data_IF_472126055022
#
_entry.id   IF_472126055022
#
_cell.length_a   1.000
_cell.length_b   1.000
_cell.length_c   1.000
_cell.angle_alpha   90.00
_cell.angle_beta   90.00
_cell.angle_gamma   90.00
#
_symmetry.space_group_name_H-M   'P 1'
#
loop_
_entity.id
_entity.type
_entity.pdbx_description
1 polymer ?
#
# COMPACT_ATOMS: atom_id res chain seq x y z
N UNK A 1 34.46 -4.59 11.26
CA UNK A 1 33.85 -4.86 12.28
C UNK A 1 33.17 -4.21 12.87
N UNK A 2 33.73 -2.86 13.47
CA UNK A 2 32.74 -2.13 14.11
C UNK A 2 31.94 -1.38 13.41
N UNK A 3 33.03 -0.69 12.12
CA UNK A 3 32.34 0.20 11.44
C UNK A 3 31.38 -0.70 10.45
N UNK A 4 31.28 -1.74 10.08
CA UNK A 4 30.20 -2.69 8.88
C UNK A 4 28.96 -2.61 10.20
N UNK A 5 29.42 -3.09 11.45
CA UNK A 5 27.95 -2.91 12.02
C UNK A 5 27.19 -1.49 12.34
N UNK A 6 28.42 -0.65 12.34
CA UNK A 6 27.34 0.81 12.46
C UNK A 6 26.50 0.91 10.58
N UNK A 7 27.18 0.46 9.92
CA UNK A 7 26.59 0.44 8.49
C UNK A 7 25.30 -0.41 8.29
N UNK A 8 25.19 -1.33 9.23
CA UNK A 8 24.29 -2.14 9.22
C UNK A 8 22.92 -1.39 10.26
N UNK A 9 23.20 -0.80 11.36
CA UNK A 9 22.85 -0.50 11.79
C UNK A 9 21.94 1.08 11.36
N UNK A 10 22.22 1.81 10.61
CA UNK A 10 22.42 2.77 9.45
C UNK A 10 21.29 2.28 8.85
N UNK A 11 21.53 0.92 7.99
CA UNK A 11 20.69 0.48 7.30
C UNK A 11 19.35 0.40 7.71
N UNK A 12 19.43 -0.16 8.74
CA UNK A 12 18.17 -0.74 9.26
C UNK A 12 17.47 0.58 10.10
N UNK A 13 17.80 1.58 10.46
CA UNK A 13 16.84 2.53 10.70
C UNK A 13 16.68 2.65 9.33
N UNK A 14 17.00 3.29 8.01
CA UNK A 14 16.90 3.87 6.94
C UNK A 14 15.38 3.26 7.08
N UNK A 15 15.68 1.45 6.67
CA UNK A 15 14.53 1.00 6.99
C UNK A 15 13.42 0.83 7.29
N UNK A 16 13.37 0.99 8.50
CA UNK A 16 12.59 1.74 9.45
C UNK A 16 11.86 2.71 9.26
N UNK A 17 12.23 3.99 9.04
CA UNK A 17 11.56 5.34 8.13
C UNK A 17 11.23 4.81 7.35
N UNK A 18 11.53 4.53 6.24
CA UNK A 18 11.03 4.24 4.99
C UNK A 18 9.64 3.60 5.32
N UNK A 19 9.31 2.65 6.45
CA UNK A 19 8.07 1.59 6.45
C UNK A 19 7.34 2.70 7.43
N UNK A 20 7.41 3.67 7.88
CA UNK A 20 7.06 4.61 9.07
C UNK A 20 6.25 5.75 7.71
N UNK A 21 7.17 5.92 6.94
CA UNK A 21 6.76 7.15 5.47
C UNK A 21 5.42 6.55 4.96
N UNK A 22 5.65 4.97 4.46
CA UNK A 22 4.78 4.21 3.96
C UNK A 22 3.53 4.14 4.36
N UNK A 23 3.58 3.62 5.80
CA UNK A 23 2.25 4.19 6.66
C UNK A 23 1.67 4.73 6.94
N UNK A 24 2.40 6.45 6.40
CA UNK A 24 1.57 7.56 7.03
C UNK A 24 0.70 8.05 5.54
N UNK A 25 1.56 7.41 3.98
CA UNK A 25 1.14 7.71 2.79
C UNK A 25 -0.06 6.88 3.19
N UNK A 26 -0.41 5.39 3.31
CA UNK A 26 -1.10 4.65 3.54
C UNK A 26 -2.51 5.22 4.16
N UNK A 27 -2.27 5.65 5.34
CA UNK A 27 -2.89 6.62 6.17
C UNK A 27 -3.46 7.67 5.22
N UNK A 28 -2.86 8.29 4.67
CA UNK A 28 -3.55 9.58 3.61
C UNK A 28 -4.35 8.97 2.86
N UNK A 29 -3.96 7.69 2.17
CA UNK A 29 -4.82 7.47 0.94
C UNK A 29 -6.32 7.10 1.73
N UNK A 30 -6.57 6.32 2.49
CA UNK A 30 -7.54 6.14 3.45
C UNK A 30 -8.31 6.78 3.62
N UNK A 31 -8.12 8.50 4.01
CA UNK A 31 -8.65 9.32 4.27
C UNK A 31 -9.16 9.97 3.20
N UNK A 32 -8.50 10.05 1.70
CA UNK A 32 -8.63 10.55 0.72
C UNK A 32 -9.92 9.76 -0.11
N UNK A 33 -10.32 8.40 0.31
CA UNK A 33 -10.89 7.42 -0.33
C UNK A 33 -12.21 7.72 0.79
N UNK A 34 -12.23 8.47 1.91
CA UNK A 34 -13.42 8.40 2.76
C UNK A 34 -13.80 9.66 2.37
N UNK A 35 -13.38 10.54 2.30
CA UNK A 35 -13.63 12.16 1.74
C UNK A 35 -14.22 11.87 0.07
N UNK A 36 -14.18 10.93 -0.44
CA UNK A 36 -14.29 11.12 -1.86
C UNK A 36 -13.57 12.15 -2.71
N UNK A 37 -11.94 12.29 -2.37
CA UNK A 37 -11.62 13.15 -2.64
C UNK A 37 -10.91 12.02 -4.13
N UNK A 38 -11.03 11.96 -5.20
CA UNK A 38 -10.71 11.38 -6.61
C UNK A 38 -9.30 11.73 -6.84
N UNK A 39 -9.06 13.28 -7.07
CA UNK A 39 -8.33 14.05 -7.38
C UNK A 39 -7.37 13.62 -6.57
N UNK A 40 -7.15 13.38 -5.11
CA UNK A 40 -6.18 13.26 -4.74
C UNK A 40 -5.42 11.62 -4.77
N UNK A 41 -6.37 10.50 -4.97
CA UNK A 41 -6.33 9.62 -4.91
C UNK A 41 -4.81 9.21 -5.99
N UNK A 42 -4.98 10.20 -7.60
CA UNK A 42 -3.94 9.73 -8.59
C UNK A 42 -2.40 9.93 -7.68
N UNK A 43 -2.19 11.15 -7.19
CA UNK A 43 -1.20 11.75 -6.48
C UNK A 43 -0.90 10.43 -5.41
N UNK A 44 -1.97 9.85 -4.59
CA UNK A 44 -1.64 9.43 -3.84
C UNK A 44 -0.82 7.94 -4.04
N UNK A 45 -1.58 7.28 -5.41
CA UNK A 45 -0.70 6.42 -5.95
C UNK A 45 0.51 6.34 -6.59
N UNK A 46 0.83 7.91 -7.02
CA UNK A 46 2.40 8.14 -7.45
C UNK A 46 3.61 8.47 -6.42
N UNK A 47 3.00 8.70 -5.21
CA UNK A 47 3.68 8.61 -3.92
C UNK A 47 3.99 7.33 -3.14
N UNK A 48 3.07 6.74 -3.91
CA UNK A 48 3.51 5.14 -2.87
C UNK A 48 4.35 4.50 -4.22
N UNK A 49 4.39 5.02 -4.93
CA UNK A 49 4.94 3.73 -6.22
C UNK A 49 6.71 4.29 -5.61
N UNK A 50 6.65 5.64 -5.71
CA UNK A 50 8.29 6.09 -5.23
C UNK A 50 8.60 5.42 -4.00
N UNK A 51 7.61 5.45 -3.16
CA UNK A 51 7.81 4.71 -1.54
C UNK A 51 8.58 3.56 -2.08
N UNK A 52 7.47 2.70 -2.70
CA UNK A 52 8.25 1.57 -2.95
C UNK A 52 9.65 0.98 -3.33
N UNK A 53 9.55 1.56 -4.43
CA UNK A 53 10.99 1.74 -4.65
C UNK A 53 12.08 2.24 -3.82
N UNK A 54 11.94 3.34 -2.64
CA UNK A 54 12.88 3.62 -1.69
C UNK A 54 12.93 2.19 -0.64
N UNK A 55 11.69 1.67 -0.58
CA UNK A 55 11.97 0.49 0.42
C UNK A 55 12.62 -0.77 -0.14
N UNK A 56 13.08 -0.49 -1.35
CA UNK A 56 13.25 -2.12 -2.34
C UNK A 56 14.76 -1.28 -2.51
N UNK A 57 15.03 0.04 -2.56
CA UNK A 57 16.77 0.12 -2.18
C UNK A 57 17.12 -0.30 -1.05
N UNK A 58 16.41 0.65 -0.09
CA UNK A 58 16.94 0.32 1.59
C UNK A 58 16.29 -1.09 2.31
N UNK A 59 15.89 -2.05 1.22
CA UNK A 59 16.32 -3.45 2.14
C UNK A 59 17.75 -4.30 1.31
N UNK A 60 17.96 -4.09 0.26
CA UNK A 60 19.03 -3.85 -0.76
C UNK A 60 20.18 -3.61 -0.22
N UNK A 61 20.15 -2.66 0.63
CA UNK A 61 21.55 -1.77 1.12
C UNK A 61 21.57 -2.65 2.87
N UNK A 62 20.42 -3.03 3.22
CA UNK A 62 20.26 -3.70 4.78
C UNK A 62 20.94 -5.44 4.19
N UNK A 63 20.58 -5.33 3.28
CA UNK A 63 20.96 -7.09 2.87
C UNK A 63 22.90 -7.25 2.48
N UNK A 64 23.09 -6.03 1.94
CA UNK A 64 24.82 -5.61 1.39
C UNK A 64 25.69 -5.42 2.27
N UNK A 65 25.43 -4.63 3.60
CA UNK A 65 25.37 -4.87 4.91
C UNK A 65 25.54 -5.83 5.49
N UNK A 66 24.25 -6.06 5.62
CA UNK A 66 24.72 -8.01 6.55
C UNK A 66 25.06 -9.29 6.00
N UNK A 67 25.46 -8.89 4.59
CA UNK A 67 25.98 -10.56 3.42
C UNK A 67 27.85 -9.90 4.13
N UNK A 68 28.36 -8.56 4.22
CA UNK A 68 29.44 -7.93 4.54
C UNK A 68 29.84 -8.26 5.95
N UNK A 69 28.70 -8.59 7.43
CA UNK A 69 29.26 -8.57 8.77
C UNK A 69 29.36 -10.22 8.45
N UNK A 70 28.30 -11.23 7.95
CA UNK A 70 28.42 -11.99 8.42
C UNK A 70 29.65 -12.64 7.99
N UNK A 71 30.41 -11.97 6.59
CA UNK A 71 31.54 -12.76 5.96
C UNK A 71 32.46 -12.60 6.76
N UNK A 72 32.54 -11.24 7.49
CA UNK A 72 33.34 -10.92 8.42
C UNK A 72 33.02 -11.55 9.70
N UNK A 73 31.98 -12.43 10.43
CA UNK A 73 31.84 -13.47 11.46
C UNK A 73 32.01 -14.73 10.88
N UNK A 74 32.44 -14.92 9.58
CA UNK A 74 32.80 -16.43 9.23
C UNK A 74 31.27 -17.20 9.06
N UNK A 75 30.47 -16.61 8.92
CA UNK A 75 28.83 -17.30 8.95
C UNK A 75 28.40 -17.56 7.52
N UNK A 76 27.80 -18.58 7.43
CA UNK A 76 26.83 -18.42 6.23
C UNK A 76 25.90 -17.10 5.65
N UNK A 77 25.94 -17.13 4.45
CA UNK A 77 25.85 -15.69 3.64
C UNK A 77 24.21 -15.73 4.04
N UNK A 78 23.65 -16.66 4.19
CA UNK A 78 22.51 -17.00 4.30
C UNK A 78 21.55 -17.26 6.14
N UNK A 79 22.60 -16.88 7.05
CA UNK A 79 22.28 -16.29 8.38
C UNK A 79 21.33 -15.60 8.89
N UNK A 80 20.45 -16.26 9.24
CA UNK A 80 19.58 -15.13 9.78
C UNK A 80 19.91 -14.11 11.12
N UNK A 81 19.28 -13.31 11.30
CA UNK A 81 19.68 -12.24 12.22
C UNK A 81 19.75 -12.85 13.75
N UNK A 82 19.07 -13.71 14.07
CA UNK A 82 18.90 -14.60 14.92
C UNK A 82 20.62 -15.27 15.62
N UNK A 83 21.13 -15.81 14.15
CA UNK A 83 22.30 -16.88 14.57
C UNK A 83 23.50 -15.21 14.45
N UNK A 84 22.82 -14.17 13.66
CA UNK A 84 24.36 -12.94 14.00
C UNK A 84 24.12 -12.69 14.82
N UNK A 85 23.15 -11.96 16.21
CA UNK A 85 22.95 -11.48 17.13
C UNK A 85 24.18 -11.67 17.96
N UNK A 86 23.88 -13.06 18.49
CA UNK A 86 24.96 -13.52 19.17
C UNK A 86 26.30 -13.47 19.21
N UNK A 87 27.06 -13.19 18.01
CA UNK A 87 28.44 -13.03 17.83
C UNK A 87 28.58 -11.62 17.66
N UNK A 88 27.54 -10.79 17.66
CA UNK A 88 27.92 -9.18 17.86
C UNK A 88 28.37 -8.88 19.60
N UNK A 89 29.31 -7.64 19.44
CA UNK A 89 29.99 -7.03 21.01
C UNK A 89 28.24 -6.77 21.91
N UNK A 90 28.70 -7.23 22.88
CA UNK A 90 27.37 -7.04 23.79
C UNK A 90 26.50 -5.66 23.61
N UNK A 91 27.19 -4.77 23.97
CA UNK A 91 26.93 -3.23 24.04
C UNK A 91 25.61 -2.80 22.61
N UNK A 92 26.38 -3.51 21.50
CA UNK A 92 24.77 -3.39 20.17
C UNK A 92 23.87 -4.94 19.96
N UNK A 93 23.91 -5.20 20.85
CA UNK A 93 23.00 -6.74 20.59
C UNK A 93 21.40 -6.22 21.06
N UNK A 94 21.36 -5.38 22.40
CA UNK A 94 20.32 -4.91 22.74
C UNK A 94 19.42 -3.96 21.64
N UNK A 95 20.58 -3.86 20.74
CA UNK A 95 20.36 -2.26 20.29
C UNK A 95 19.84 -3.09 18.76
N UNK A 96 20.63 -3.81 17.92
CA UNK A 96 19.97 -4.24 16.33
C UNK A 96 19.35 -5.42 17.01
N UNK A 97 18.80 -6.05 17.93
CA UNK A 97 17.73 -7.06 18.12
C UNK A 97 16.66 -5.99 18.73
N UNK A 98 16.35 -5.26 18.85
CA UNK A 98 15.48 -3.82 19.07
C UNK A 98 14.94 -3.37 17.71
N UNK A 99 15.90 -3.06 16.90
CA UNK A 99 15.60 -2.56 15.31
C UNK A 99 15.15 -3.37 14.43
N UNK A 100 15.66 -4.92 14.69
CA UNK A 100 15.05 -6.17 13.65
C UNK A 100 13.54 -6.12 14.12
N UNK A 101 13.30 -6.33 15.48
CA UNK A 101 11.68 -6.64 15.74
C UNK A 101 11.03 -5.69 15.12
N UNK A 102 11.06 -4.18 15.62
CA UNK A 102 10.51 -3.06 15.20
C UNK A 102 10.47 -2.86 13.36
N UNK A 103 11.52 -3.14 12.54
CA UNK A 103 11.27 -3.30 11.51
C UNK A 103 9.91 -4.23 10.99
N UNK A 104 10.52 -5.86 11.52
CA UNK A 104 9.52 -7.03 11.63
C UNK A 104 8.35 -6.51 11.76
N UNK A 105 8.07 -5.70 12.62
CA UNK A 105 6.80 -5.39 13.48
C UNK A 105 6.44 -4.27 12.06
N UNK A 106 6.54 -3.21 12.06
CA UNK A 106 6.16 -2.16 10.91
C UNK A 106 5.88 -2.68 9.44
N UNK A 107 6.36 -3.67 9.14
CA UNK A 107 6.20 -4.49 7.85
C UNK A 107 5.27 -4.95 8.11
N UNK A 108 4.33 -5.71 9.24
CA UNK A 108 3.29 -6.61 8.97
C UNK A 108 2.23 -5.22 9.55
N UNK A 109 2.59 -4.39 10.09
CA UNK A 109 1.26 -3.48 9.72
C UNK A 109 1.44 -2.84 8.61
N UNK A 110 2.27 -1.97 7.84
CA UNK A 110 1.89 -1.76 6.22
C UNK A 110 1.24 -2.55 5.98
N UNK A 111 1.46 -4.15 5.50
CA UNK A 111 1.14 -4.92 4.93
C UNK A 111 -0.50 -5.17 4.98
N UNK A 112 -0.84 -5.64 6.76
CA UNK A 112 -2.02 -5.03 6.76
C UNK A 112 -3.02 -4.20 6.40
N UNK A 113 -2.56 -2.57 6.55
CA UNK A 113 -2.59 -1.89 5.96
C UNK A 113 -2.86 -1.00 4.74
N UNK A 114 -2.04 -1.43 3.92
CA UNK A 114 -2.31 -1.75 2.51
C UNK A 114 -3.27 -2.56 1.97
N UNK A 115 -3.32 -3.99 2.55
CA UNK A 115 -4.15 -5.18 2.10
C UNK A 115 -6.04 -3.86 2.77
N UNK A 116 -5.81 -3.17 3.86
CA UNK A 116 -7.46 -2.78 4.02
C UNK A 116 -7.67 -1.90 3.03
N UNK A 117 -6.88 -1.04 2.64
CA UNK A 117 -7.18 0.07 1.40
C UNK A 117 -7.52 -0.49 0.52
N UNK A 118 -7.14 -1.48 -0.28
CA UNK A 118 -7.00 -2.04 -1.17
C UNK A 118 -9.03 -2.68 -1.29
N UNK A 119 -8.91 -3.26 -0.23
CA UNK A 119 -10.20 -3.63 0.39
C UNK A 119 -11.58 -2.70 0.02
N UNK A 120 -11.04 -1.41 0.81
CA UNK A 120 -12.06 -0.23 1.06
C UNK A 120 -12.11 0.32 -0.67
N UNK A 121 -11.35 0.43 -1.19
CA UNK A 121 -11.47 0.97 -2.71
C UNK A 121 -12.24 -0.01 -3.51
N UNK A 122 -11.81 -1.39 -3.66
CA UNK A 122 -12.54 -2.24 -4.30
C UNK A 122 -14.17 -2.03 -3.90
N UNK A 123 -14.56 -2.48 -2.54
CA UNK A 123 -15.75 -2.02 -2.42
C UNK A 123 -16.79 -0.44 -2.77
N UNK A 124 -15.88 0.51 -2.32
CA UNK A 124 -16.21 1.55 -2.77
C UNK A 124 -16.64 1.48 -4.34
N UNK A 125 -16.03 0.64 -5.11
CA UNK A 125 -16.10 0.93 -6.80
C UNK A 125 -17.74 -0.32 -7.22
N UNK A 126 -17.51 -1.07 -6.05
CA UNK A 126 -18.83 -1.89 -6.15
C UNK A 126 -20.04 -1.38 -5.64
N UNK A 127 -20.27 -0.48 -4.56
CA UNK A 127 -21.32 0.59 -4.37
C UNK A 127 -21.61 1.33 -5.41
N UNK A 128 -20.04 1.96 -5.60
CA UNK A 128 -20.37 3.03 -7.07
C UNK A 128 -21.05 2.59 -7.81
N UNK A 129 -20.65 1.28 -8.71
CA UNK A 129 -21.38 0.30 -9.83
C UNK A 129 -22.49 -0.25 -9.73
N UNK A 130 -23.02 -0.30 -8.44
CA UNK A 130 -24.65 -0.80 -8.05
C UNK A 130 -25.36 0.55 -8.25
N UNK A 131 -24.57 1.89 -8.04
CA UNK A 131 -25.23 3.30 -7.91
C UNK A 131 -25.84 3.49 -9.04
N UNK A 132 -24.81 3.32 -9.94
CA UNK A 132 -25.17 3.79 -11.46
C UNK A 132 -25.76 2.98 -12.57
N UNK A 133 -25.25 1.64 -11.80
CA UNK A 133 -26.60 0.43 -12.40
C UNK A 133 -27.95 0.45 -11.90
N UNK A 134 -27.96 1.19 -10.84
CA UNK A 134 -30.05 1.57 -10.19
C UNK A 134 -29.94 2.97 -11.00
N UNK A 135 -29.47 3.70 -10.81
CA UNK A 135 -29.56 4.93 -11.83
C UNK A 135 -29.90 4.82 -13.91
N UNK A 136 -29.19 3.78 -14.20
CA UNK A 136 -29.55 3.62 -15.51
C UNK A 136 -30.56 2.79 -15.66
N UNK A 137 -30.75 1.50 -14.70
CA UNK A 137 -31.65 0.97 -14.67
C UNK A 137 -33.13 1.45 -14.64
N UNK A 138 -32.96 2.23 -13.43
CA UNK A 138 -34.54 3.11 -13.05
C UNK A 138 -34.99 4.03 -14.04
N UNK A 139 -34.24 4.04 -15.18
CA UNK A 139 -34.61 4.49 -16.27
C UNK A 139 -35.27 3.79 -17.68
N UNK A 140 -35.55 2.37 -17.09
CA UNK A 140 -36.15 1.21 -17.66
C UNK A 140 -37.90 0.70 -16.78
N UNK A 141 -38.21 1.62 -16.17
CA UNK A 141 -39.33 0.87 -16.19
C UNK A 141 -40.69 0.80 -17.30
N UNK A 142 -40.73 -0.08 -17.29
CA UNK A 142 -41.49 -0.79 -18.45
C UNK A 142 -42.92 -0.05 -18.07
N UNK A 143 -43.58 0.80 -18.24
CA UNK A 143 -44.87 1.01 -17.67
C UNK A 143 -45.51 0.09 -18.92
N UNK A 144 -46.83 -0.49 -18.41
CA UNK A 144 -47.70 -1.33 -19.00
C UNK A 144 -48.27 -0.17 -19.51
N UNK A 145 -48.39 -0.53 -21.12
CA UNK A 145 -49.48 0.08 -21.62
C UNK A 145 -50.79 -0.41 -21.38
N UNK A 146 -52.33 0.42 -21.12
CA UNK A 146 -53.49 0.01 -21.04
C UNK A 146 -53.60 -0.99 -21.90
N UNK A 147 -53.23 -2.05 -22.74
CA UNK A 147 -53.68 -3.13 -24.07
C UNK A 147 -52.65 -4.11 -24.34
N UNK A 148 -52.13 -4.44 -22.78
CA UNK A 148 -51.54 -5.83 -22.85
C UNK A 148 -50.18 -6.02 -23.20
N UNK A 149 -49.89 -4.68 -24.18
CA UNK A 149 -48.58 -5.32 -25.02
C UNK A 149 -47.18 -4.86 -24.42
N UNK A 150 -46.23 -5.62 -24.31
CA UNK A 150 -45.21 -5.39 -23.58
C UNK A 150 -43.85 -4.62 -24.71
N UNK A 151 -43.90 -3.11 -25.00
CA UNK A 151 -43.44 -1.97 -25.40
C UNK A 151 -41.75 -2.91 -25.12
N UNK A 152 -40.65 -2.99 -25.83
CA UNK A 152 -39.59 -3.26 -25.80
C UNK A 152 -38.96 -1.66 -25.33
N UNK A 153 -38.02 -1.15 -24.70
CA UNK A 153 -37.70 0.10 -24.59
C UNK A 153 -36.67 0.13 -26.15
N UNK A 154 -36.66 1.18 -26.76
CA UNK A 154 -35.26 1.15 -28.11
C UNK A 154 -35.00 1.92 -27.16
N UNK A 155 -33.84 1.95 -26.94
CA UNK A 155 -31.97 2.09 -26.28
C UNK A 155 -31.88 3.09 -27.86
N UNK A 156 -30.96 4.21 -26.90
CA UNK A 156 -30.27 5.10 -27.48
C UNK A 156 -30.85 6.48 -27.70
N UNK A 157 -30.36 7.87 -27.11
CA UNK A 157 -29.07 8.45 -27.33
C UNK A 157 -30.02 10.13 -27.73
N UNK A 158 -30.22 10.84 -27.21
CA UNK A 158 -29.95 12.19 -27.73
C UNK A 158 -29.64 12.96 -25.59
N UNK A 159 -28.47 13.84 -25.97
CA UNK A 159 -28.09 14.61 -25.33
C UNK A 159 -29.14 15.40 -24.29
N UNK A 160 -29.73 15.79 -23.67
CA UNK A 160 -30.67 16.49 -22.44
C UNK A 160 -29.55 18.00 -22.81
N UNK A 161 -28.58 18.09 -23.22
CA UNK A 161 -27.31 19.80 -22.85
C UNK A 161 -27.61 20.35 -24.65
N UNK A 162 -28.38 20.28 -25.23
CA UNK A 162 -28.59 21.16 -26.23
C UNK A 162 -29.99 22.01 -25.92
N UNK A 163 -29.57 23.20 -24.96
CA UNK A 163 -30.12 24.30 -25.23
C UNK A 163 -30.26 24.90 -23.82
N UNK A 164 -29.32 26.24 -23.62
CA UNK A 164 -29.57 27.19 -23.19
C UNK A 164 -27.57 27.44 -23.04
N UNK A 165 -27.24 28.39 -24.01
CA UNK A 165 -27.29 29.69 -24.19
C UNK A 165 -27.23 30.25 -25.80
#
# INVERSE_FOLDING_TARGET
>A
MIETLHQLIEALRAELQQYGELLALLDQEQNCVLERAADNLLQTVAALQVQGGAIEAARARRESHRRVLVGQLGLPQDAPFSEIIPHLPEDYRPLVQALVEENNRLLVRVQQRARQNHLLLTRSLEIMQRFLSSLFAAGQTATYGGNGAVVPAVGFGHSLYQTVI
#
